data_IF_829933974911
#
_entry.id   IF_829933974911
#
_cell.length_a   1.000
_cell.length_b   1.000
_cell.length_c   1.000
_cell.angle_alpha   90.00
_cell.angle_beta   90.00
_cell.angle_gamma   90.00
#
_symmetry.space_group_name_H-M   'P 1'
#
loop_
_entity.id
_entity.type
_entity.pdbx_description
1 polymer ?
#
# COMPACT_ATOMS: atom_id res chain seq x y z
N UNK A 1 4.12 -2.74 -20.02
CA UNK A 1 4.89 -1.70 -19.26
C UNK A 1 3.32 -0.65 -18.88
N UNK A 2 2.87 0.11 -19.08
CA UNK A 2 1.46 1.00 -19.26
C UNK A 2 0.54 -0.11 -18.09
N UNK A 3 -0.23 -1.10 -18.82
CA UNK A 3 -1.18 -1.85 -18.55
C UNK A 3 -0.89 -2.47 -17.39
N UNK A 4 0.55 -2.86 -17.00
CA UNK A 4 0.81 -3.51 -16.03
C UNK A 4 1.03 -2.37 -14.35
N UNK A 5 1.63 -1.69 -14.57
CA UNK A 5 1.60 -0.23 -13.79
C UNK A 5 -0.02 0.25 -13.10
N UNK A 6 -0.57 0.34 -14.28
CA UNK A 6 -2.32 0.71 -13.91
C UNK A 6 -3.03 -0.26 -13.09
N UNK A 7 -2.17 -1.70 -12.99
CA UNK A 7 -2.55 -2.26 -11.54
C UNK A 7 -2.02 -2.71 -10.85
N UNK A 8 -1.04 -1.49 -10.03
CA UNK A 8 -0.25 -1.58 -8.91
C UNK A 8 -0.81 -0.36 -8.56
N UNK A 9 -1.07 0.23 -8.76
CA UNK A 9 -1.04 2.02 -8.80
C UNK A 9 -2.61 2.10 -7.47
N UNK A 10 -2.09 3.21 -6.48
CA UNK A 10 -2.92 3.10 -5.68
C UNK A 10 -3.91 3.87 -6.09
N UNK A 11 -3.56 5.05 -7.20
CA UNK A 11 -4.44 5.94 -7.21
C UNK A 11 -4.17 6.11 -9.26
N UNK A 12 -5.49 6.39 -10.17
CA UNK A 12 -4.82 6.49 -11.04
C UNK A 12 -5.27 8.01 -12.28
N UNK A 13 -4.20 8.46 -12.15
CA UNK A 13 -4.86 9.80 -13.17
C UNK A 13 -4.90 9.77 -14.54
N UNK A 14 -6.19 10.02 -14.96
CA UNK A 14 -6.23 9.98 -16.53
C UNK A 14 -6.55 10.88 -16.92
N UNK A 15 -5.39 11.76 -17.37
CA UNK A 15 -5.41 13.15 -18.32
C UNK A 15 -6.06 13.07 -19.73
N UNK A 16 -6.91 13.96 -19.94
CA UNK A 16 -8.07 14.28 -21.46
C UNK A 16 -7.53 15.37 -21.65
N UNK A 17 -7.63 16.05 -23.32
CA UNK A 17 -7.65 16.99 -23.63
C UNK A 17 -8.96 17.12 -24.68
N UNK A 18 -9.48 15.93 -25.05
CA UNK A 18 -10.81 15.97 -25.58
C UNK A 18 -11.57 14.94 -24.73
N UNK A 19 -13.23 14.94 -24.93
CA UNK A 19 -14.31 14.77 -24.33
C UNK A 19 -14.79 13.01 -24.64
N UNK A 20 -14.17 12.53 -25.83
CA UNK A 20 -13.87 11.48 -26.27
C UNK A 20 -13.22 10.31 -25.86
N UNK A 21 -11.96 11.31 -25.82
CA UNK A 21 -11.09 10.39 -24.73
C UNK A 21 -11.55 9.75 -23.43
N UNK A 22 -12.29 10.66 -22.73
CA UNK A 22 -13.04 10.47 -21.58
C UNK A 22 -13.40 8.47 -21.02
N UNK A 23 -14.00 7.96 -22.41
CA UNK A 23 -14.65 7.28 -22.57
C UNK A 23 -14.08 5.68 -22.27
N UNK A 24 -12.31 5.94 -22.09
CA UNK A 24 -11.45 4.81 -22.65
C UNK A 24 -11.84 3.91 -20.93
N UNK A 25 -12.48 3.50 -20.91
CA UNK A 25 -12.57 2.50 -19.58
C UNK A 25 -11.42 1.93 -18.96
N UNK A 26 -10.86 2.75 -17.91
CA UNK A 26 -10.41 1.76 -17.14
C UNK A 26 -11.35 1.92 -15.82
N UNK A 27 -11.73 0.32 -15.39
CA UNK A 27 -12.45 0.53 -14.05
C UNK A 27 -11.64 0.14 -12.64
N UNK A 28 -10.83 1.11 -12.70
CA UNK A 28 -10.05 1.08 -11.01
C UNK A 28 -11.40 1.99 -10.37
N UNK A 29 -11.60 2.02 -9.10
CA UNK A 29 -12.23 2.34 -8.67
C UNK A 29 -11.51 3.95 -8.07
N UNK A 30 -10.52 3.88 -8.39
CA UNK A 30 -9.61 5.02 -7.91
C UNK A 30 -8.79 5.46 -8.82
N UNK A 31 -9.95 5.70 -9.72
CA UNK A 31 -9.38 7.37 -10.90
C UNK A 31 -10.15 8.27 -10.61
N UNK A 32 -9.30 9.30 -10.98
CA UNK A 32 -9.22 10.62 -11.35
C UNK A 32 -8.98 11.08 -12.71
N UNK A 33 -10.56 11.38 -13.28
CA UNK A 33 -9.87 12.10 -14.29
C UNK A 33 -9.89 13.52 -14.97
N UNK A 34 -9.06 13.94 -15.38
CA UNK A 34 -8.49 15.19 -15.74
C UNK A 34 -8.31 15.88 -16.90
N UNK A 35 -9.33 16.91 -16.84
CA UNK A 35 -9.64 18.12 -18.31
C UNK A 35 -8.22 18.61 -18.67
N UNK A 36 -7.37 18.50 -19.23
CA UNK A 36 -6.31 19.64 -19.61
C UNK A 36 -6.69 20.46 -20.66
N UNK A 37 -6.02 21.69 -20.52
CA UNK A 37 -5.88 22.60 -21.55
C UNK A 37 -7.14 23.18 -21.50
N UNK A 38 -7.63 23.88 -20.29
CA UNK A 38 -9.03 24.99 -20.43
C UNK A 38 -8.19 26.03 -20.63
N UNK A 39 -7.25 25.95 -21.08
CA UNK A 39 -6.89 27.53 -21.48
C UNK A 39 -7.01 27.67 -23.30
N UNK A 40 -7.43 26.90 -23.77
CA UNK A 40 -7.95 26.47 -24.97
C UNK A 40 -9.24 25.82 -25.47
N UNK A 41 -9.84 25.13 -24.58
CA UNK A 41 -11.15 24.50 -24.21
C UNK A 41 -11.53 24.40 -23.00
N UNK A 42 -12.69 25.32 -22.70
CA UNK A 42 -13.58 24.66 -21.65
C UNK A 42 -14.32 23.22 -21.82
N UNK A 43 -14.15 22.73 -20.75
CA UNK A 43 -14.68 21.53 -20.97
C UNK A 43 -16.49 21.50 -20.19
N UNK A 44 -17.35 20.30 -21.16
CA UNK A 44 -18.78 20.71 -21.56
C UNK A 44 -19.14 20.29 -20.07
N UNK A 45 -20.12 21.02 -19.76
CA UNK A 45 -21.29 21.16 -18.39
C UNK A 45 -21.56 19.53 -18.27
N UNK A 46 -21.70 18.36 -18.80
CA UNK A 46 -22.18 17.51 -18.93
C UNK A 46 -21.06 16.72 -18.21
N UNK A 47 -19.84 16.94 -18.25
CA UNK A 47 -19.07 15.82 -17.63
C UNK A 47 -18.56 16.14 -15.77
N UNK A 48 -19.59 15.05 -15.23
CA UNK A 48 -19.78 15.20 -13.85
C UNK A 48 -18.40 14.44 -13.71
N UNK A 49 -17.54 14.90 -12.51
CA UNK A 49 -16.02 13.93 -11.60
C UNK A 49 -15.43 14.07 -12.93
N UNK A 50 -14.74 15.49 -13.17
CA UNK A 50 -13.57 15.65 -13.55
C UNK A 50 -12.85 17.25 -12.90
N UNK A 51 -12.07 17.12 -13.17
CA UNK A 51 -11.01 18.23 -12.79
C UNK A 51 -10.29 18.89 -13.71
N UNK A 52 -10.40 20.03 -14.36
CA UNK A 52 -10.28 21.06 -15.02
C UNK A 52 -8.71 21.89 -14.36
N UNK A 53 -7.93 21.59 -15.29
CA UNK A 53 -6.60 22.26 -15.50
C UNK A 53 -6.28 22.63 -16.46
N UNK A 54 -5.30 23.80 -16.49
CA UNK A 54 -4.66 24.26 -17.39
C UNK A 54 -2.85 23.55 -17.21
N UNK A 55 -2.26 22.91 -17.57
CA UNK A 55 -1.10 22.46 -17.05
C UNK A 55 -0.12 23.56 -17.33
N UNK A 56 -0.58 24.52 -18.34
CA UNK A 56 0.63 25.25 -19.06
C UNK A 56 0.64 26.39 -17.71
N UNK A 57 -0.60 26.93 -17.96
CA UNK A 57 -0.84 28.23 -17.00
C UNK A 57 -0.55 27.93 -15.71
N UNK A 58 -0.89 26.84 -14.91
CA UNK A 58 -0.38 26.43 -13.93
C UNK A 58 -2.04 26.08 -12.87
N UNK A 59 -3.24 26.66 -14.05
CA UNK A 59 -5.26 27.11 -13.50
C UNK A 59 -5.35 25.15 -13.11
N UNK A 60 -6.18 25.58 -11.79
CA UNK A 60 -6.95 24.06 -11.58
C UNK A 60 -5.59 22.92 -10.69
N UNK A 61 -4.39 23.28 -11.03
CA UNK A 61 -3.41 22.77 -10.43
C UNK A 61 -3.44 22.17 -8.55
N UNK A 62 -4.23 22.84 -7.98
CA UNK A 62 -4.08 23.12 -6.66
C UNK A 62 -5.67 22.13 -6.23
N UNK A 63 -6.54 22.66 -6.94
CA UNK A 63 -7.61 21.83 -6.74
C UNK A 63 -7.54 20.26 -7.12
N UNK A 64 -6.62 19.96 -8.43
CA UNK A 64 -5.86 18.65 -8.62
C UNK A 64 -5.38 18.02 -7.49
N UNK A 65 -4.53 18.79 -6.74
CA UNK A 65 -3.89 18.52 -5.19
C UNK A 65 -4.64 17.47 -4.76
N UNK A 66 -5.80 18.72 -4.55
CA UNK A 66 -7.02 18.90 -3.29
C UNK A 66 -7.39 17.99 -3.54
N UNK A 67 -8.29 17.04 -4.38
CA UNK A 67 -8.81 16.37 -4.75
C UNK A 67 -7.87 14.80 -4.57
N UNK A 68 -6.28 14.13 -4.97
CA UNK A 68 -5.84 13.44 -4.79
C UNK A 68 -5.58 13.33 -3.03
N UNK A 69 -5.68 14.45 -2.54
CA UNK A 69 -5.18 14.39 -1.00
C UNK A 69 -6.65 14.16 -0.44
N UNK A 70 -7.84 14.33 -0.42
CA UNK A 70 -8.66 13.84 -0.06
C UNK A 70 -9.41 11.97 -0.80
N UNK A 71 -8.27 11.62 -1.88
CA UNK A 71 -9.10 10.43 -2.06
C UNK A 71 -7.77 8.97 -1.55
N UNK A 72 -6.59 9.84 -1.55
CA UNK A 72 -5.60 9.09 -0.83
C UNK A 72 -5.58 8.80 0.52
N UNK A 73 -6.32 10.17 1.40
CA UNK A 73 -6.10 10.26 3.01
C UNK A 73 -7.44 9.61 3.25
N UNK A 74 -8.21 9.84 2.47
CA UNK A 74 -9.38 8.87 3.44
C UNK A 74 -9.81 7.71 3.30
N UNK A 75 -8.31 6.93 2.90
CA UNK A 75 -8.60 5.34 2.84
C UNK A 75 -7.79 4.97 4.01
N UNK A 76 -6.67 6.26 4.77
CA UNK A 76 -5.60 5.96 6.14
C UNK A 76 -6.72 6.74 7.40
N UNK A 77 -7.92 6.88 7.20
CA UNK A 77 -8.35 7.52 8.59
C UNK A 77 -8.83 7.04 9.93
N UNK A 78 -7.68 5.52 10.42
CA UNK A 78 -7.74 5.48 11.53
C UNK A 78 -6.07 6.36 12.30
N UNK A 79 -6.87 7.30 12.64
CA UNK A 79 -5.64 7.73 13.69
C UNK A 79 -5.39 7.73 14.74
N UNK A 80 -4.28 6.53 14.06
CA UNK A 80 -3.37 5.62 15.29
C UNK A 80 -1.86 6.24 15.20
N UNK A 81 -1.27 7.36 16.05
CA UNK A 81 -0.11 8.12 15.93
C UNK A 81 1.02 7.07 15.64
N UNK A 82 0.87 5.09 15.46
CA UNK A 82 2.07 4.34 15.15
C UNK A 82 1.62 4.41 13.44
N UNK A 83 2.15 4.18 12.82
CA UNK A 83 2.45 4.26 11.32
C UNK A 83 3.36 2.67 11.31
N UNK A 84 3.11 1.90 10.38
CA UNK A 84 4.41 0.83 10.03
C UNK A 84 4.64 1.05 8.77
N UNK A 85 5.70 1.47 8.85
CA UNK A 85 6.69 2.40 7.57
C UNK A 85 7.12 1.82 7.20
N UNK A 86 7.61 0.48 6.89
CA UNK A 86 8.29 -0.47 6.27
C UNK A 86 7.70 -1.31 6.13
N UNK A 87 7.82 -2.40 5.04
CA UNK A 87 7.41 -3.93 4.70
C UNK A 87 7.85 -4.78 5.63
N UNK A 88 9.84 -5.11 6.23
CA UNK A 88 9.78 -5.62 7.37
C UNK A 88 8.90 -5.30 8.61
N UNK A 89 8.65 -4.53 9.26
CA UNK A 89 7.69 -4.14 10.40
C UNK A 89 6.56 -4.53 9.87
N UNK A 90 5.66 -4.59 8.58
CA UNK A 90 4.56 -5.13 8.27
C UNK A 90 4.72 -6.81 8.48
N UNK A 91 5.81 -7.31 7.95
CA UNK A 91 5.80 -8.97 8.15
C UNK A 91 6.00 -9.35 9.72
N UNK A 92 7.13 -9.03 10.49
CA UNK A 92 6.86 -8.82 11.68
C UNK A 92 5.27 -9.20 12.31
N UNK A 93 5.25 -8.11 12.27
CA UNK A 93 3.35 -7.75 12.82
C UNK A 93 2.96 -9.02 12.05
N UNK A 94 2.75 -9.16 11.28
CA UNK A 94 1.68 -10.30 10.51
C UNK A 94 2.04 -11.65 10.65
N UNK A 95 3.14 -12.14 10.88
CA UNK A 95 4.09 -13.26 11.54
C UNK A 95 3.67 -13.25 12.89
N UNK A 96 4.05 -12.36 13.80
CA UNK A 96 3.66 -12.55 15.19
C UNK A 96 2.06 -12.66 15.65
N UNK A 97 0.90 -12.46 14.69
CA UNK A 97 -0.31 -12.51 14.48
C UNK A 97 -0.37 -13.88 14.49
N UNK A 98 -0.02 -14.30 13.11
CA UNK A 98 -0.12 -15.99 13.09
C UNK A 98 -0.05 -16.56 13.98
N UNK A 99 1.61 -16.55 14.43
CA UNK A 99 1.43 -17.80 15.68
C UNK A 99 0.80 -17.31 16.64
N UNK A 100 0.52 -15.73 17.12
CA UNK A 100 -0.46 -15.85 18.12
C UNK A 100 -2.10 -16.81 18.02
N UNK A 101 -2.40 -16.56 16.88
CA UNK A 101 -3.37 -17.25 16.14
C UNK A 101 -3.66 -18.93 16.01
N UNK A 102 -2.50 -19.68 15.30
CA UNK A 102 -2.03 -20.81 15.76
C UNK A 102 -1.60 -21.07 17.54
N UNK A 103 -1.26 -20.27 18.44
CA UNK A 103 -1.08 -20.61 19.96
C UNK A 103 -2.84 -20.71 20.02
N UNK A 104 -3.50 -19.68 20.05
CA UNK A 104 -4.69 -19.62 20.71
C UNK A 104 -5.66 -20.76 19.91
N UNK A 105 -5.43 -21.01 18.70
CA UNK A 105 -6.03 -22.50 18.30
C UNK A 105 -5.95 -23.46 18.68
N UNK A 106 -4.85 -24.40 18.89
CA UNK A 106 -4.12 -25.03 19.60
C UNK A 106 -4.78 -25.23 21.26
N UNK A 107 -4.53 -24.16 21.58
CA UNK A 107 -5.27 -24.09 23.18
C UNK A 107 -6.50 -24.48 23.45
N UNK A 108 -7.29 -23.91 22.47
CA UNK A 108 -8.57 -24.35 22.51
C UNK A 108 -9.21 -25.53 21.70
N UNK A 109 -8.61 -26.69 21.19
CA UNK A 109 -8.26 -27.91 21.29
C UNK A 109 -8.71 -28.72 22.67
N UNK A 110 -9.46 -29.59 22.23
CA UNK A 110 -9.80 -30.90 23.47
C UNK A 110 -9.14 -31.22 24.08
N UNK A 111 -7.43 -32.00 23.51
CA UNK A 111 -6.83 -32.11 24.20
C UNK A 111 -5.54 -31.04 23.87
N UNK A 112 -5.42 -29.98 24.52
CA UNK A 112 -4.36 -28.73 23.77
C UNK A 112 -2.50 -29.54 23.66
N UNK A 113 -2.20 -29.34 23.09
CA UNK A 113 -1.31 -29.38 22.78
C UNK A 113 0.09 -28.56 23.10
N UNK A 114 0.22 -28.64 24.38
CA UNK A 114 1.24 -27.46 25.23
C UNK A 114 2.12 -27.03 24.90
N UNK A 115 3.11 -28.69 24.29
CA UNK A 115 4.71 -27.91 23.19
C UNK A 115 4.42 -27.34 22.19
N UNK A 116 3.26 -27.27 21.41
CA UNK A 116 3.18 -26.69 20.34
C UNK A 116 2.59 -24.78 20.90
N UNK A 117 1.42 -24.97 21.65
CA UNK A 117 1.32 -24.01 22.21
C UNK A 117 2.39 -22.85 22.90
N UNK A 118 3.83 -23.31 23.27
CA UNK A 118 4.92 -22.82 23.76
C UNK A 118 5.86 -22.46 22.68
N UNK A 119 5.98 -23.10 21.91
CA UNK A 119 6.80 -23.12 20.21
C UNK A 119 5.95 -21.71 19.87
N UNK A 120 4.57 -21.85 19.49
CA UNK A 120 4.16 -20.33 18.84
C UNK A 120 4.09 -19.51 19.54
N UNK A 121 4.12 -19.54 20.71
CA UNK A 121 4.35 -17.95 22.14
C UNK A 121 5.83 -17.48 21.81
N UNK A 122 6.53 -18.26 21.76
CA UNK A 122 8.30 -18.29 21.33
C UNK A 122 8.57 -17.64 20.00
N UNK A 123 7.90 -18.31 19.16
CA UNK A 123 8.28 -17.22 17.98
C UNK A 123 7.36 -16.08 17.36
N UNK A 124 5.87 -16.18 18.54
CA UNK A 124 5.82 -14.46 18.29
C UNK A 124 6.42 -13.40 18.97
N UNK A 125 7.25 -13.71 20.15
CA UNK A 125 8.32 -12.90 20.97
C UNK A 125 9.37 -12.60 19.71
N UNK A 126 9.91 -13.66 18.87
CA UNK A 126 10.69 -13.31 18.03
C UNK A 126 10.23 -12.50 17.35
N UNK A 127 9.28 -12.77 16.40
CA UNK A 127 9.01 -11.76 15.67
C UNK A 127 8.64 -9.99 16.19
N UNK A 128 8.43 -10.21 17.39
CA UNK A 128 8.27 -8.65 17.70
C UNK A 128 9.67 -8.26 18.59
N UNK A 129 10.35 -9.37 18.79
CA UNK A 129 11.89 -8.69 18.47
C UNK A 129 12.97 -8.55 17.23
N UNK A 130 12.26 -9.26 15.85
CA UNK A 130 12.71 -8.79 15.52
C UNK A 130 12.16 -7.10 14.60
N UNK A 131 10.79 -7.06 15.48
CA UNK A 131 10.59 -5.75 15.00
C UNK A 131 11.01 -4.77 15.51
N UNK A 132 11.14 -5.08 17.08
CA UNK A 132 12.67 -4.14 17.85
C UNK A 132 13.74 -3.67 16.97
N UNK A 133 13.83 -4.93 16.34
CA UNK A 133 15.50 -4.56 15.85
C UNK A 133 16.60 -4.57 16.77
N UNK A 134 15.91 -6.14 17.71
CA UNK A 134 16.95 -7.05 18.38
C UNK A 134 17.74 -8.51 16.97
N UNK A 135 18.83 -7.59 16.39
CA UNK A 135 19.19 -8.50 15.54
C UNK A 135 19.85 -9.94 16.01
N UNK A 136 19.19 -11.25 15.39
CA UNK A 136 19.46 -12.16 15.87
C UNK A 136 20.37 -12.95 15.06
N UNK A 137 20.77 -13.74 15.97
CA UNK A 137 22.52 -14.75 15.31
C UNK A 137 21.91 -14.88 13.81
N UNK A 138 20.70 -15.60 13.34
CA UNK A 138 20.28 -15.53 12.24
C UNK A 138 20.53 -14.62 11.07
N UNK A 139 19.95 -13.29 11.71
CA UNK A 139 19.86 -12.11 10.82
C UNK A 139 21.68 -11.49 10.31
N UNK A 140 22.15 -11.97 11.27
CA UNK A 140 23.86 -11.48 11.72
C UNK A 140 24.57 -12.72 10.50
N UNK A 141 24.27 -13.33 10.53
CA UNK A 141 24.66 -14.75 9.83
C UNK A 141 24.57 -14.68 8.17
N UNK A 142 22.76 -14.13 8.30
CA UNK A 142 22.46 -14.32 6.68
C UNK A 142 22.86 -13.07 5.97
N UNK A 143 23.52 -12.10 6.55
CA UNK A 143 23.70 -10.96 6.67
C UNK A 143 25.22 -11.04 5.91
N UNK A 144 26.17 -11.64 6.74
CA UNK A 144 27.11 -11.96 6.41
C UNK A 144 27.79 -13.27 5.19
N UNK A 145 26.44 -14.21 4.66
CA UNK A 145 26.32 -14.84 3.68
C UNK A 145 25.88 -14.23 2.56
N UNK A 146 25.21 -13.38 2.80
CA UNK A 146 24.24 -12.67 1.40
C UNK A 146 25.57 -12.26 0.40
N UNK A 147 25.94 -11.88 1.00
CA UNK A 147 27.44 -10.87 0.93
C UNK A 147 28.46 -12.07 0.03
N UNK A 148 28.08 -13.14 0.07
CA UNK A 148 29.28 -14.13 -0.46
C UNK A 148 28.60 -14.68 -2.07
N UNK A 149 28.94 -14.57 -2.94
CA UNK A 149 28.59 -15.29 -4.51
C UNK A 149 29.17 -16.45 -3.83
N UNK A 150 27.75 -17.05 -4.00
CA UNK A 150 28.32 -19.05 -3.83
C UNK A 150 28.80 -19.33 -5.28
N UNK A 151 30.04 -19.22 -5.20
CA UNK A 151 30.79 -19.22 -6.54
C UNK A 151 30.30 -20.90 -7.12
N UNK A 152 30.13 -21.56 -7.46
CA UNK A 152 30.21 -22.42 -8.74
C UNK A 152 29.50 -21.95 -9.95
#
# INVERSE_FOLDING_TARGET
RSFDEIKNADLLINVVTREDDGSKKTQKKDTIIVFNKIDLVAPSENLTDIVPVSALLGDGISSLKNVIKEKLISKNTSGSDVVLTTRRQEIAITDCKNSLSASLKHLNEDAPELEIVAFELRESINYIDALMGKTTVDDILNKVFSSFCVGK
#
